data_IF_107112460312
#
_entry.id   IF_107112460312
#
_cell.length_a   1.000
_cell.length_b   1.000
_cell.length_c   1.000
_cell.angle_alpha   90.00
_cell.angle_beta   90.00
_cell.angle_gamma   90.00
#
_symmetry.space_group_name_H-M   'P 1'
#
loop_
_entity.id
_entity.type
_entity.pdbx_description
1 polymer ?
#
# COMPACT_ATOMS: atom_id res chain seq x y z
N UNK A 1 8.29 1.47 -3.91
CA UNK A 1 8.22 0.77 -4.69
C UNK A 1 8.85 1.60 -6.49
N UNK A 2 9.27 0.60 -6.79
CA UNK A 2 10.33 0.93 -8.41
C UNK A 2 9.21 0.26 -9.41
N UNK A 3 8.61 1.27 -10.23
CA UNK A 3 7.63 1.23 -11.23
C UNK A 3 8.49 0.85 -12.11
N UNK A 4 9.54 1.18 -13.04
CA UNK A 4 10.33 0.92 -13.90
C UNK A 4 11.82 1.56 -13.75
N UNK A 5 12.73 0.79 -13.60
CA UNK A 5 14.64 1.05 -13.99
C UNK A 5 14.72 0.52 -12.87
N UNK A 6 16.06 1.25 -12.44
CA UNK A 6 16.59 0.52 -11.00
C UNK A 6 17.12 1.54 -10.14
N UNK A 7 17.20 1.42 -8.81
CA UNK A 7 17.85 2.50 -7.88
C UNK A 7 18.62 2.32 -7.05
N UNK A 8 19.74 3.08 -6.63
CA UNK A 8 19.70 2.22 -5.29
C UNK A 8 19.60 3.20 -4.01
N UNK A 9 18.66 2.62 -2.94
CA UNK A 9 18.44 3.69 -1.74
C UNK A 9 19.94 3.23 -0.70
N UNK A 10 20.12 4.44 -0.06
CA UNK A 10 20.33 5.13 0.78
C UNK A 10 22.53 4.63 0.37
N UNK A 11 22.47 4.56 -0.66
CA UNK A 11 24.08 4.16 -1.43
C UNK A 11 24.22 2.94 -1.54
N UNK A 12 23.61 2.16 -0.82
CA UNK A 12 24.24 0.39 -0.55
C UNK A 12 23.26 -0.35 -0.96
N UNK A 13 21.35 -0.17 -1.21
CA UNK A 13 20.72 -1.11 -1.53
C UNK A 13 20.57 -0.89 -2.92
N UNK A 14 20.57 -1.85 -3.52
CA UNK A 14 20.17 -1.60 -5.22
C UNK A 14 18.78 -2.70 -5.17
N UNK A 15 17.64 -1.52 -5.56
CA UNK A 15 16.51 -1.77 -5.54
C UNK A 15 15.82 -1.91 -7.31
N UNK A 16 15.57 -3.01 -8.05
CA UNK A 16 14.73 -3.53 -9.06
C UNK A 16 14.19 -2.90 -9.65
N UNK A 17 13.26 -2.83 -10.83
CA UNK A 17 11.77 -3.05 -11.08
C UNK A 17 11.21 -3.95 -10.89
N UNK A 18 9.61 -3.60 -10.15
CA UNK A 18 8.81 -4.20 -9.77
C UNK A 18 9.00 -4.22 -7.97
N UNK A 19 10.24 -4.28 -7.38
CA UNK A 19 10.28 -4.47 -6.37
C UNK A 19 9.46 -3.53 -5.44
N UNK A 20 9.20 -4.33 -3.98
CA UNK A 20 8.59 -3.21 -2.80
C UNK A 20 9.59 -2.86 -1.62
N UNK A 21 9.83 -2.20 -1.25
CA UNK A 21 10.88 -1.70 -0.52
C UNK A 21 10.15 -1.39 0.88
N UNK A 22 9.81 -1.66 2.24
CA UNK A 22 9.72 -1.32 3.18
C UNK A 22 10.29 -0.59 4.31
N UNK A 23 10.31 0.99 4.34
CA UNK A 23 11.21 1.73 5.20
C UNK A 23 10.45 1.75 6.47
N UNK A 24 11.40 1.83 7.52
CA UNK A 24 10.86 1.80 9.30
C UNK A 24 10.28 3.75 9.19
N UNK A 25 9.60 3.62 10.17
CA UNK A 25 8.22 4.54 10.59
C UNK A 25 9.80 5.94 10.61
N UNK A 26 11.06 5.72 11.90
CA UNK A 26 11.73 6.25 11.68
C UNK A 26 12.67 7.25 10.89
N UNK A 27 13.25 8.65 10.68
CA UNK A 27 13.62 9.46 9.92
C UNK A 27 12.81 10.16 9.62
N UNK A 28 13.57 11.33 8.25
CA UNK A 28 12.95 12.24 7.42
C UNK A 28 13.38 12.39 6.14
N UNK A 29 13.92 11.01 6.01
CA UNK A 29 14.97 11.23 4.47
C UNK A 29 15.08 10.24 3.74
N UNK A 30 15.20 10.40 2.47
CA UNK A 30 15.38 9.05 1.41
C UNK A 30 16.15 9.33 0.87
N UNK A 31 17.11 9.04 0.58
CA UNK A 31 18.00 9.31 -0.54
C UNK A 31 17.91 8.30 -1.50
N UNK A 32 18.08 8.30 -2.94
CA UNK A 32 18.06 7.55 -3.94
C UNK A 32 19.28 7.73 -4.98
N UNK A 33 19.86 6.70 -5.77
CA UNK A 33 20.41 7.53 -6.57
C UNK A 33 20.40 6.37 -8.35
N UNK A 34 20.30 6.76 -8.87
CA UNK A 34 19.72 5.86 -10.10
C UNK A 34 20.67 6.54 -11.46
N UNK A 35 21.00 5.46 -12.48
CA UNK A 35 21.76 5.73 -13.12
C UNK A 35 21.40 6.19 -14.79
N UNK A 36 20.31 5.70 -14.72
CA UNK A 36 19.32 5.76 -15.94
C UNK A 36 17.66 6.32 -15.64
N UNK A 37 16.77 6.23 -16.58
CA UNK A 37 15.48 7.30 -15.67
C UNK A 37 14.86 5.81 -15.14
N UNK A 38 13.85 6.78 -14.07
CA UNK A 38 13.49 5.50 -13.13
C UNK A 38 12.17 6.27 -12.63
N UNK A 39 11.26 5.17 -12.33
CA UNK A 39 9.79 5.90 -12.17
C UNK A 39 10.05 4.97 -10.50
N UNK A 40 9.22 6.02 -9.97
CA UNK A 40 9.55 5.40 -8.52
C UNK A 40 8.12 5.69 -7.18
N UNK A 41 7.09 4.84 -6.67
CA UNK A 41 6.17 5.71 -5.84
C UNK A 41 6.45 5.24 -4.60
N UNK A 42 6.35 6.55 -3.61
CA UNK A 42 6.34 6.22 -2.44
C UNK A 42 5.12 6.36 -1.50
N UNK A 43 4.89 5.56 -1.06
CA UNK A 43 3.56 5.61 0.05
C UNK A 43 3.53 5.71 1.19
N UNK A 44 3.22 6.67 1.97
CA UNK A 44 3.84 6.57 2.99
C UNK A 44 2.40 7.67 4.21
N UNK A 45 2.39 7.64 5.55
CA UNK A 45 0.96 7.85 6.03
C UNK A 45 0.95 7.95 7.87
N UNK A 46 0.44 8.12 7.96
CA UNK A 46 0.18 7.64 10.06
C UNK A 46 -0.14 6.30 9.31
N UNK A 47 -0.35 5.74 10.68
CA UNK A 47 -0.56 4.36 11.36
C UNK A 47 -2.26 4.74 12.14
N UNK A 48 -3.33 3.90 10.94
CA UNK A 48 -4.15 4.23 11.54
C UNK A 48 -4.77 3.65 13.11
N UNK A 49 -3.60 2.83 13.14
CA UNK A 49 -3.54 1.56 14.28
C UNK A 49 -5.23 1.26 15.13
N UNK A 50 -5.89 0.87 13.95
CA UNK A 50 -7.03 0.41 14.46
C UNK A 50 -6.88 -1.03 13.57
N UNK A 51 -8.04 -2.03 14.34
CA UNK A 51 -7.52 -3.64 13.71
C UNK A 51 -8.14 -3.41 12.05
N UNK A 52 -7.81 -4.46 11.53
CA UNK A 52 -7.86 -4.62 9.67
C UNK A 52 -8.55 -5.95 9.69
N UNK A 53 -9.63 -5.98 9.30
CA UNK A 53 -10.69 -7.20 8.76
C UNK A 53 -11.48 -7.20 7.40
N UNK A 54 -10.18 -7.89 6.46
CA UNK A 54 -10.67 -7.73 5.20
C UNK A 54 -11.62 -9.27 4.39
N UNK A 55 -12.08 -9.61 3.69
CA UNK A 55 -13.16 -10.35 2.66
C UNK A 55 -13.42 -9.68 1.83
N UNK A 56 -12.90 -10.42 0.89
CA UNK A 56 -12.95 -10.02 -0.68
C UNK A 56 -12.89 -8.78 -1.43
N UNK A 57 -14.06 -7.52 -2.04
CA UNK A 57 -13.70 -6.53 -2.13
C UNK A 57 -14.07 -5.43 -0.42
N UNK A 58 -14.25 -6.05 0.59
CA UNK A 58 -14.36 -5.12 1.78
C UNK A 58 -13.16 -5.26 2.70
N UNK A 59 -13.42 -4.28 3.42
CA UNK A 59 -12.32 -4.20 4.38
C UNK A 59 -12.69 -3.15 5.57
N UNK A 60 -12.95 -3.26 6.56
CA UNK A 60 -13.94 -2.70 7.56
C UNK A 60 -12.78 -3.72 9.36
N UNK A 61 -13.22 -2.82 10.33
CA UNK A 61 -12.40 -2.97 11.46
C UNK A 61 -12.94 -4.38 12.59
N UNK A 62 -14.18 -4.92 12.44
CA UNK A 62 -15.04 -5.99 12.80
C UNK A 62 -15.36 -7.42 11.91
N UNK A 63 -15.46 -8.62 12.27
CA UNK A 63 -15.66 -9.51 11.32
C UNK A 63 -17.79 -9.38 11.38
N UNK A 64 -18.35 -8.69 12.09
CA UNK A 64 -19.77 -8.36 12.37
C UNK A 64 -20.17 -7.25 11.14
N UNK A 65 -18.67 -5.85 11.17
CA UNK A 65 -19.06 -5.41 10.16
C UNK A 65 -19.02 -5.61 8.55
N UNK A 66 -18.09 -6.63 8.61
CA UNK A 66 -17.91 -7.23 7.19
C UNK A 66 -19.29 -8.07 7.01
N UNK A 67 -19.64 -9.12 7.88
CA UNK A 67 -20.99 -9.81 7.51
C UNK A 67 -22.28 -8.95 7.03
N UNK A 68 -22.39 -7.39 7.93
CA UNK A 68 -23.29 -6.51 7.11
C UNK A 68 -22.94 -5.72 5.79
N UNK A 69 -21.40 -5.37 5.43
CA UNK A 69 -21.30 -5.08 4.11
C UNK A 69 -21.63 -6.06 3.24
N UNK A 70 -21.33 -7.31 3.28
CA UNK A 70 -21.73 -8.28 2.55
C UNK A 70 -23.32 -9.04 1.95
N UNK A 71 -24.36 -8.56 3.27
CA UNK A 71 -25.65 -8.93 3.39
C UNK A 71 -25.95 -7.32 2.39
N UNK A 72 -25.46 -6.27 2.80
CA UNK A 72 -25.68 -4.73 2.34
C UNK A 72 -25.67 -5.23 0.67
N UNK A 73 -24.60 -5.42 0.15
CA UNK A 73 -23.96 -5.69 -1.41
C UNK A 73 -25.10 -6.85 -1.64
N UNK A 74 -25.10 -8.23 -1.16
CA UNK A 74 -26.50 -9.17 -1.52
C UNK A 74 -27.82 -8.58 -1.79
N UNK A 75 -28.47 -7.59 -0.32
CA UNK A 75 -29.63 -7.35 -0.47
C UNK A 75 -29.31 -6.06 -1.98
N UNK A 76 -28.72 -5.68 -2.88
CA UNK A 76 -28.81 -4.38 -3.40
C UNK A 76 -28.70 -3.30 -3.09
N UNK A 77 -28.20 -2.53 -1.95
CA UNK A 77 -27.85 -1.77 -1.16
C UNK A 77 -26.90 -0.82 -1.70
N UNK A 78 -25.72 -1.14 -2.12
CA UNK A 78 -24.79 -0.59 -3.00
C UNK A 78 -24.73 0.34 -4.32
N UNK A 79 -26.12 0.27 -4.99
CA UNK A 79 -26.64 0.96 -6.26
C UNK A 79 -26.20 0.06 -7.62
N UNK A 80 -26.88 0.73 -8.25
CA UNK A 80 -26.72 -0.17 -9.86
C UNK A 80 -25.69 1.09 -10.69
N UNK A 81 -25.14 0.31 -12.05
CA UNK A 81 -24.39 1.19 -13.01
C UNK A 81 -24.79 1.77 -13.80
#
# INVERSE_FOLDING_TARGET
MVLKGNITLNGTTPVNEAQLVVLSQQGKTLHFETSSDASVLLLSGEPLNEPIVGYGPFVMNTKQEIAEAVRDFNSGRFGQI
#
